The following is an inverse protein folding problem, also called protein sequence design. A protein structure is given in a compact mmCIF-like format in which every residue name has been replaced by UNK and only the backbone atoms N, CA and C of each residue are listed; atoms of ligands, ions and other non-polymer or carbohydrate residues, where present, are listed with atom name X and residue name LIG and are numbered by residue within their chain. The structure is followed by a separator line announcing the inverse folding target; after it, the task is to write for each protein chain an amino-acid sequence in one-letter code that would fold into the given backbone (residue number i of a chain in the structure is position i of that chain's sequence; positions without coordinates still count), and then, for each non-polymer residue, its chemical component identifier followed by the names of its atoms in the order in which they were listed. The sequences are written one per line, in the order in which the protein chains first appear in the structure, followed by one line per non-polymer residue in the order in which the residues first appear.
data_IF_231731415206
#
_entry.id   IF_231731415206
#
_cell.length_a   1.000
_cell.length_b   1.000
_cell.length_c   1.000
_cell.angle_alpha   90.00
_cell.angle_beta   90.00
_cell.angle_gamma   90.00
#
_symmetry.space_group_name_H-M   'P 1'
#
loop_
_entity.id
_entity.type
_entity.pdbx_description
1 polymer ?
#
# COMPACT_ATOMS: atom_id res chain seq x y z
N UNK A 1 -12.03 9.11 5.55
CA UNK A 1 -11.82 9.61 5.09
C UNK A 1 -10.42 9.45 3.59
N UNK A 2 -11.27 10.17 2.17
CA UNK A 2 -9.72 8.71 0.99
C UNK A 2 -8.15 9.15 1.55
N UNK A 3 -8.01 9.56 2.01
CA UNK A 3 -6.27 10.06 2.24
C UNK A 3 -6.00 9.43 3.32
N UNK A 4 -7.22 9.15 4.59
CA UNK A 4 -6.74 8.81 6.02
C UNK A 4 -6.83 7.15 5.03
N UNK A 5 -6.87 6.62 4.40
CA UNK A 5 -7.14 5.21 3.91
C UNK A 5 -5.37 4.84 3.22
N UNK A 6 -5.23 5.79 2.56
CA UNK A 6 -4.06 5.76 1.95
C UNK A 6 -2.84 5.53 3.08
N UNK A 7 -3.17 6.76 4.07
CA UNK A 7 -2.09 6.98 5.34
C UNK A 7 -1.83 5.08 6.03
N UNK A 8 -3.35 4.87 6.08
CA UNK A 8 -3.36 3.70 6.94
C UNK A 8 -2.49 2.10 6.60
N UNK A 9 -3.01 2.56 4.88
CA UNK A 9 -2.09 1.48 4.24
C UNK A 9 -0.68 1.44 4.13
N UNK A 10 -0.14 2.63 4.26
CA UNK A 10 1.09 3.02 3.92
C UNK A 10 2.11 2.83 5.42
N UNK A 11 1.19 3.01 6.66
CA UNK A 11 1.10 2.47 7.69
C UNK A 11 1.87 1.27 8.14
N UNK A 12 1.10 0.45 7.88
CA UNK A 12 1.04 -1.06 7.68
C UNK A 12 2.53 -1.71 6.42
N UNK A 13 2.39 -0.76 5.23
CA UNK A 13 3.68 -1.25 4.43
C UNK A 13 4.46 -0.94 4.94
N UNK A 14 5.13 0.20 5.70
CA UNK A 14 6.57 0.71 6.16
C UNK A 14 6.55 0.08 7.04
N UNK A 15 5.83 -0.71 7.99
CA UNK A 15 6.13 -1.76 9.31
C UNK A 15 7.03 -2.93 8.48
N UNK A 16 6.22 -3.08 7.20
CA UNK A 16 6.65 -4.85 6.38
C UNK A 16 7.95 -5.04 5.79
N UNK A 17 8.19 -3.23 5.52
CA UNK A 17 9.55 -2.38 4.68
C UNK A 17 10.73 -2.84 5.96
N UNK A 18 10.28 -2.27 7.04
CA UNK A 18 11.01 -1.99 8.86
C UNK A 18 11.80 -3.26 9.14
N UNK A 19 10.65 -4.62 9.26
CA UNK A 19 10.28 -5.62 10.09
C UNK A 19 10.95 -7.06 8.94
N UNK A 20 10.75 -6.86 7.81
CA UNK A 20 10.97 -8.02 6.88
C UNK A 20 11.65 -7.37 5.57
N UNK A 21 12.88 -6.77 5.95
CA UNK A 21 13.86 -6.42 5.22
C UNK A 21 13.30 -5.20 4.09
N UNK A 22 14.70 -4.86 3.35
CA UNK A 22 14.06 -3.83 2.34
C UNK A 22 14.50 -2.48 3.10
N UNK A 23 14.06 -2.35 4.11
CA UNK A 23 13.77 -0.74 4.80
C UNK A 23 13.09 0.11 3.37
N UNK A 24 12.66 1.36 4.30
CA UNK A 24 12.03 2.60 3.90
C UNK A 24 12.96 3.38 2.24
N UNK A 25 12.18 3.62 1.04
CA UNK A 25 13.37 3.81 0.01
C UNK A 25 13.52 4.91 0.51
N UNK A 26 14.79 5.76 -0.20
CA UNK A 26 15.02 7.30 0.74
C UNK A 26 15.02 8.28 -0.32
N UNK A 27 14.91 8.05 -1.16
CA UNK A 27 14.28 8.83 -2.71
C UNK A 27 13.26 9.99 -2.31
N UNK A 28 13.52 10.99 -2.95
CA UNK A 28 12.11 11.93 -2.84
C UNK A 28 10.39 11.37 -3.47
N UNK A 29 10.96 9.95 -3.89
CA UNK A 29 9.59 9.54 -4.49
C UNK A 29 9.00 8.24 -3.65
N UNK A 30 9.69 8.13 -2.05
CA UNK A 30 9.73 6.68 -1.42
C UNK A 30 8.43 6.30 -1.44
N UNK A 31 7.66 7.48 -1.05
CA UNK A 31 6.15 6.64 -0.94
C UNK A 31 5.50 5.65 -2.13
N UNK A 32 5.99 5.85 -3.58
CA UNK A 32 5.91 5.30 -5.08
C UNK A 32 6.80 4.26 -4.40
N UNK A 33 8.02 4.39 -4.43
CA UNK A 33 8.88 3.14 -4.35
C UNK A 33 8.65 2.02 -3.23
N UNK A 34 7.69 2.72 -1.95
CA UNK A 34 7.74 1.63 -1.10
C UNK A 34 6.87 0.97 -1.83
N UNK A 35 5.14 1.74 -2.15
CA UNK A 35 4.27 0.98 -2.76
C UNK A 35 4.75 -0.35 -4.00
N UNK A 36 5.59 0.24 -4.91
CA UNK A 36 5.86 -0.47 -5.92
C UNK A 36 7.27 -1.82 -5.16
N UNK A 37 7.54 -1.69 -4.23
CA UNK A 37 8.52 -2.52 -3.60
C UNK A 37 7.85 -3.77 -3.03
N UNK A 38 6.93 -3.51 -2.57
CA UNK A 38 5.92 -4.23 -2.06
C UNK A 38 5.12 -4.94 -2.89
N UNK A 39 4.78 -5.15 -3.87
CA UNK A 39 4.46 -5.86 -5.00
C UNK A 39 5.48 -6.61 -5.86
N UNK A 40 6.39 -6.38 -5.26
CA UNK A 40 7.86 -7.62 -5.25
C UNK A 40 8.36 -8.36 -4.40
N UNK A 41 8.19 -9.72 -4.42
CA UNK A 41 9.29 -10.14 -3.79
C UNK A 41 10.51 -10.25 -3.24
N UNK A 42 11.01 -9.98 -2.41
CA UNK A 42 12.67 -10.13 -1.95
C UNK A 42 12.75 -12.00 -1.16
N UNK A 43 13.70 -12.14 -2.66
CA UNK A 43 13.87 -14.17 -2.30
C UNK A 43 14.70 -13.90 -0.78
N UNK A 44 14.88 -15.05 0.02
CA UNK A 44 14.99 -15.61 1.25
C UNK A 44 14.40 -14.25 2.50
N UNK A 45 13.54 -13.73 1.91
CA UNK A 45 13.25 -12.87 2.91
C UNK A 45 11.66 -12.99 3.19
N UNK A 46 11.11 -12.18 1.90
CA UNK A 46 9.55 -12.59 2.15
C UNK A 46 8.90 -12.71 0.83
N UNK A 47 7.77 -13.16 0.41
CA UNK A 47 7.35 -12.77 -1.03
C UNK A 47 6.46 -11.64 -1.23
N UNK A 48 5.84 -11.04 -2.28
CA UNK A 48 5.31 -10.00 -2.48
C UNK A 48 3.82 -9.91 -1.50
N UNK A 49 4.41 -8.59 -0.75
CA UNK A 49 3.13 -8.57 0.36
C UNK A 49 1.63 -8.32 -0.47
N UNK A 50 1.77 -7.37 -1.49
CA UNK A 50 0.65 -7.01 -2.17
C UNK A 50 0.78 -7.70 -3.74
N UNK A 51 -0.33 -7.77 -4.19
CA UNK A 51 -0.39 -7.97 -5.54
C UNK A 51 0.06 -6.71 -6.49
N UNK A 52 0.47 -7.11 -7.94
CA UNK A 52 0.32 -6.24 -8.77
C UNK A 52 -0.91 -5.36 -9.23
N UNK A 53 -1.65 -6.57 -9.16
CA UNK A 53 -3.23 -5.31 -9.20
C UNK A 53 -3.75 -4.74 -8.07
N UNK A 54 -3.46 -5.31 -7.16
CA UNK A 54 -3.87 -3.59 -6.00
C UNK A 54 -2.65 -2.94 -5.61
N UNK A 55 -1.76 -2.86 -6.26
CA UNK A 55 -0.46 -2.10 -6.76
C UNK A 55 -1.01 -0.82 -7.70
N UNK A 56 -1.81 -1.32 -8.18
CA UNK A 56 -2.21 -0.35 -9.83
C UNK A 56 -3.66 0.25 -9.03
N UNK A 57 -4.35 -0.89 -8.24
CA UNK A 57 -5.87 0.16 -7.62
C UNK A 57 -5.46 0.84 -6.75
N UNK A 58 -3.88 1.13 -6.00
CA UNK A 58 -3.72 1.92 -5.09
C UNK A 58 -3.24 3.13 -5.05
N UNK A 59 -2.65 3.12 -6.48
CA UNK A 59 -1.81 4.14 -6.73
C UNK A 59 -2.68 5.57 -7.25
N UNK A 60 -3.89 5.25 -7.49
CA UNK A 60 -4.86 6.62 -7.59
C UNK A 60 -4.95 7.15 -5.97
N UNK A 61 -4.96 6.46 -5.41
CA UNK A 61 -5.07 6.86 -3.82
C UNK A 61 -3.40 7.71 -3.03
N UNK A 62 -2.68 6.95 -3.58
CA UNK A 62 -1.65 7.78 -3.35
C UNK A 62 -1.26 8.72 -4.11
N UNK A 63 -1.40 8.87 -5.12
CA UNK A 63 -1.50 10.61 -6.15
C UNK A 63 -2.53 11.43 -5.23
N UNK A 64 -3.92 10.63 -5.14
CA UNK A 64 -4.99 11.74 -4.19
C UNK A 64 -4.03 12.31 -2.95
N UNK A 65 -3.17 11.24 -2.19
CA UNK A 65 -3.35 12.26 -1.33
C UNK A 65 -2.11 13.03 -1.05
N UNK A 66 -1.18 13.00 -2.20
CA UNK A 66 -0.34 13.51 -2.29
C UNK A 66 -0.46 15.05 -2.86
N UNK A 67 -1.70 14.86 -3.84
CA UNK A 67 -2.51 16.34 -3.91
C UNK A 67 -3.10 16.98 -3.14
N UNK A 68 -3.34 16.29 -2.07
CA UNK A 68 -4.04 17.21 -1.68
C UNK A 68 -3.50 18.03 -0.35
N UNK A 69 -2.57 16.76 -0.03
CA UNK A 69 -1.23 17.91 0.70
C UNK A 69 -0.55 18.75 0.01
N UNK A 70 -0.70 19.01 -0.90
CA UNK A 70 0.19 19.94 -2.09
C UNK A 70 -0.43 21.26 -2.57
N UNK A 71 -2.08 20.87 -2.73
CA UNK A 71 -2.46 21.50 -3.33
C UNK A 71 -3.92 22.26 -2.39
N UNK A 72 -3.69 22.35 -0.97
CA UNK A 72 -4.54 22.44 -0.07
C UNK A 72 -5.05 23.76 -0.03
N UNK A 73 -6.54 23.44 -0.14
CA UNK A 73 -7.52 24.11 -0.70
C UNK A 73 -8.09 24.55 -1.81
N UNK A 74 -7.34 24.17 -2.50
CA UNK A 74 -8.33 24.10 -4.30
C UNK A 74 -8.94 23.04 -4.16
N UNK A 75 -10.25 23.70 -5.25
CA UNK A 75 -11.13 22.65 -5.69
C UNK A 75 -11.09 21.09 -6.40
N UNK A 76 -11.08 20.44 -5.72
CA UNK A 76 -10.68 18.90 -6.21
C UNK A 76 -11.58 18.65 -7.53
N UNK A 77 -11.19 17.90 -8.33
CA UNK A 77 -11.93 17.44 -10.02
C UNK A 77 -12.69 16.99 -9.02
N UNK A 78 -14.18 16.67 -9.92
CA UNK A 78 -14.91 15.86 -8.73
C UNK A 78 -15.20 14.51 -9.44
N UNK A 79 -15.22 14.56 -10.83
CA UNK A 79 -14.64 13.57 -11.26
C UNK A 79 -13.85 12.19 -11.22
N UNK A 80 -12.50 12.86 -10.50
CA UNK A 80 -11.82 12.23 -9.73
C UNK A 80 -11.92 11.71 -8.58
N UNK A 81 -12.58 12.60 -7.83
CA UNK A 81 -12.97 11.84 -6.35
C UNK A 81 -14.38 11.09 -6.81
N UNK A 82 -14.97 10.92 -7.61
CA UNK A 82 -16.19 9.97 -8.06
C UNK A 82 -15.58 8.67 -8.47
N UNK A 83 -14.19 8.35 -9.11
CA UNK A 83 -13.52 7.41 -9.32
C UNK A 83 -12.94 6.67 -7.87
N UNK A 84 -12.40 7.54 -7.06
CA UNK A 84 -11.65 6.92 -6.23
C UNK A 84 -13.11 6.73 -5.41
N UNK A 85 -13.78 7.27 -5.06
CA UNK A 85 -15.42 7.07 -4.46
C UNK A 85 -15.67 5.50 -4.82
N UNK A 86 -15.90 5.30 -6.27
CA UNK A 86 -16.33 4.27 -6.46
C UNK A 86 -15.18 2.93 -6.40
N UNK A 87 -14.17 3.54 -6.40
CA UNK A 87 -13.29 1.54 -6.34
C UNK A 87 -12.66 1.68 -4.70
N UNK A 88 -13.35 2.42 -3.88
CA UNK A 88 -12.80 2.05 -2.36
C UNK A 88 -13.32 0.68 -1.96
N UNK A 89 -14.08 0.51 -1.92
CA UNK A 89 -14.68 -0.71 -1.43
C UNK A 89 -13.98 -2.09 -2.25
N UNK A 90 -13.84 -1.80 -3.69
CA UNK A 90 -13.11 -3.15 -4.37
C UNK A 90 -11.31 -2.67 -3.41
N UNK A 91 -11.13 -1.34 -4.10
CA UNK A 91 -9.35 -1.31 -3.21
C UNK A 91 -9.70 -2.21 -1.84
N UNK A 92 -10.47 -1.63 -0.72
CA UNK A 92 -10.37 -1.77 0.34
C UNK A 92 -10.16 -3.43 0.44
N UNK A 93 -11.71 -4.18 0.09
CA UNK A 93 -11.37 -5.62 0.58
C UNK A 93 -10.47 -5.89 -0.42
N UNK A 94 -9.55 -5.76 -1.32
CA UNK A 94 -8.27 -6.31 -2.00
C UNK A 94 -7.22 -6.19 -1.13
N UNK A 95 -7.47 -5.23 -0.17
CA UNK A 95 -6.21 -4.69 0.55
C UNK A 95 -5.83 -5.86 1.68
N UNK A 96 -7.10 -6.10 1.75
CA UNK A 96 -7.71 -6.72 3.63
C UNK A 96 -7.48 -8.48 3.16
N UNK A 97 -7.74 -8.73 2.21
CA UNK A 97 -8.01 -9.95 1.56
C UNK A 97 -6.03 -10.52 1.28
N UNK A 98 -5.55 -9.55 0.84
CA UNK A 98 -3.89 -9.78 0.88
C UNK A 98 -2.86 -9.49 1.83
N UNK A 99 -3.53 -8.63 2.84
CA UNK A 99 -2.91 -8.64 4.54
C UNK A 99 -3.17 -9.78 4.90
N UNK A 100 -4.57 -10.16 5.00
CA UNK A 100 -4.77 -11.71 5.74
C UNK A 100 -4.08 -13.01 5.01
N UNK A 101 -3.57 -12.90 3.73
CA UNK A 101 -2.83 -14.26 3.11
C UNK A 101 -1.79 -13.97 3.26
N UNK A 102 -1.16 -12.05 3.61
CA UNK A 102 0.71 -12.23 3.92
C UNK A 102 0.80 -12.72 5.42
N UNK A 103 -0.09 -12.05 6.01
CA UNK A 103 -0.30 -12.81 7.67
C UNK A 103 -0.09 -13.92 7.99
N UNK A 104 -1.09 -14.54 7.29
CA UNK A 104 -0.90 -15.79 7.27
C UNK A 104 0.25 -16.76 6.91
N UNK A 105 1.01 -16.28 5.70
CA UNK A 105 2.18 -16.69 5.34
C UNK A 105 3.22 -16.49 6.70
N UNK A 106 3.23 -15.30 7.49
CA UNK A 106 3.80 -15.18 8.47
C UNK A 106 4.04 -15.70 9.23
N UNK A 107 2.72 -16.63 9.63
CA UNK A 107 2.33 -17.35 11.00
C UNK A 107 3.24 -18.91 10.71
N UNK A 108 2.75 -18.97 9.33
CA UNK A 108 3.37 -20.27 8.79
C UNK A 108 5.18 -19.95 9.34
N UNK A 109 5.62 -18.93 9.13
CA UNK A 109 7.60 -18.98 9.29
C UNK A 109 7.56 -18.67 10.81
N UNK A 110 6.53 -18.55 11.78
CA UNK A 110 6.61 -18.72 13.24
C UNK A 110 6.64 -20.08 13.53
N UNK A 111 5.56 -20.84 13.31
CA UNK A 111 5.19 -21.85 13.23
C UNK A 111 6.24 -23.24 12.85
N UNK A 112 7.07 -23.14 12.17
CA UNK A 112 8.11 -23.61 11.73
C UNK A 112 9.68 -23.73 12.44
N UNK A 113 9.25 -24.35 13.46
CA UNK A 113 10.77 -24.44 14.45
C UNK A 113 12.20 -24.89 13.24
N UNK A 114 13.06 -23.95 13.44
CA UNK A 114 14.12 -25.31 12.92
C UNK A 114 14.83 -26.36 13.46
#
# INVERSE_FOLDING_TARGET
MLHDFYTGVERILIKIAQELGGGIPRSEQWHRDLLRSMAMELPDLRPAAISRELHDLLMPYLRFRHFFRNVYGYVLDESRLDELDSGFDPALTRFRGEMLAFLSWMDTQIAEPD
#
